data_IF_099593777072
#
_entry.id   IF_099593777072
#
_cell.length_a   1.000
_cell.length_b   1.000
_cell.length_c   1.000
_cell.angle_alpha   90.00
_cell.angle_beta   90.00
_cell.angle_gamma   90.00
#
_symmetry.space_group_name_H-M   'P 1'
#
loop_
_entity.id
_entity.type
_entity.pdbx_description
1 polymer ?
#
# COMPACT_ATOMS: atom_id res chain seq x y z
N UNK A 1 -0.74 -2.71 25.49
CA UNK A 1 -0.34 -3.88 24.99
C UNK A 1 -0.63 -3.34 23.16
N UNK A 2 0.22 -3.25 22.03
CA UNK A 2 -0.12 -3.27 21.11
C UNK A 2 -0.78 -4.15 20.54
N UNK A 3 -2.14 -4.20 19.66
CA UNK A 3 -3.24 -5.09 19.03
C UNK A 3 -3.45 -4.65 17.45
N UNK A 4 -3.34 -6.17 16.84
CA UNK A 4 -3.94 -5.66 15.39
C UNK A 4 -5.58 -5.28 15.62
N UNK A 5 -5.95 -4.36 14.76
CA UNK A 5 -7.37 -4.11 14.85
C UNK A 5 -8.23 -4.62 13.71
N UNK A 6 -7.37 -4.57 12.39
CA UNK A 6 -7.39 -4.86 11.40
C UNK A 6 -6.52 -4.90 10.09
N UNK A 7 -6.64 -5.90 8.99
CA UNK A 7 -5.37 -6.34 8.01
C UNK A 7 -6.25 -5.65 6.61
N UNK A 8 -5.69 -4.85 5.79
CA UNK A 8 -6.24 -4.14 4.64
C UNK A 8 -5.61 -5.34 3.22
N UNK A 9 -6.16 -5.87 2.60
CA UNK A 9 -5.20 -6.11 1.43
C UNK A 9 -5.62 -5.37 0.33
N UNK A 10 -4.51 -5.43 -0.92
CA UNK A 10 -5.34 -5.03 -2.26
C UNK A 10 -3.80 -5.20 -3.39
N UNK A 11 -4.30 -5.09 -4.25
CA UNK A 11 -3.35 -5.04 -5.31
C UNK A 11 -3.41 -3.80 -6.40
N UNK A 12 -2.49 -3.40 -7.08
CA UNK A 12 -2.16 -2.57 -8.23
C UNK A 12 -1.28 -2.62 -9.27
N UNK A 13 -1.42 -2.29 -10.10
CA UNK A 13 -0.36 -2.69 -11.30
C UNK A 13 0.21 -0.90 -12.01
N UNK A 14 0.96 -1.27 -12.71
CA UNK A 14 1.37 -0.32 -13.74
C UNK A 14 1.49 -1.13 -15.04
N UNK A 15 0.73 -0.10 -16.08
CA UNK A 15 0.39 -1.28 -17.42
C UNK A 15 1.48 -0.57 -18.57
N UNK A 16 2.44 0.45 -18.20
CA UNK A 16 3.26 0.89 -19.39
C UNK A 16 3.88 1.92 -18.45
N UNK A 17 5.26 1.21 -18.29
CA UNK A 17 6.79 1.45 -18.18
C UNK A 17 7.02 0.98 -16.59
N UNK A 18 6.34 0.11 -16.64
CA UNK A 18 6.97 -0.90 -15.11
C UNK A 18 7.34 0.27 -13.53
N UNK A 19 6.82 0.99 -13.96
CA UNK A 19 6.43 2.00 -12.44
C UNK A 19 6.88 1.27 -11.18
N UNK A 20 7.05 0.92 -10.17
CA UNK A 20 6.95 0.22 -9.41
C UNK A 20 6.40 1.24 -7.75
N UNK A 21 6.57 2.52 -8.04
CA UNK A 21 5.97 3.36 -7.22
C UNK A 21 4.23 3.25 -7.48
N UNK A 22 4.04 3.77 -8.32
CA UNK A 22 2.93 3.80 -8.94
C UNK A 22 2.05 2.35 -8.70
N UNK A 23 2.70 1.32 -9.25
CA UNK A 23 1.91 -0.36 -8.60
C UNK A 23 1.79 -0.26 -7.15
N UNK A 24 2.63 0.12 -6.31
CA UNK A 24 2.56 0.16 -5.23
C UNK A 24 1.67 1.11 -4.69
N UNK A 25 1.53 2.21 -4.49
CA UNK A 25 0.52 3.03 -4.39
C UNK A 25 -1.13 2.65 -4.55
N UNK A 26 -1.07 2.08 -5.32
CA UNK A 26 -2.09 2.04 -6.58
C UNK A 26 -2.64 0.63 -5.23
N UNK A 27 -1.81 -0.43 -5.06
CA UNK A 27 -2.22 -2.03 -4.38
C UNK A 27 -2.74 -0.81 -3.12
N UNK A 28 -1.76 0.18 -2.46
CA UNK A 28 -2.25 0.66 -1.14
C UNK A 28 -3.69 1.35 -1.07
N UNK A 29 -3.65 2.01 -2.23
CA UNK A 29 -5.39 2.80 -2.26
C UNK A 29 -6.51 1.43 -2.43
N UNK A 30 -5.88 0.55 -3.30
CA UNK A 30 -7.20 0.13 -3.29
C UNK A 30 -6.96 -1.09 -2.34
N UNK A 31 -6.38 -1.28 -1.18
CA UNK A 31 -6.39 -2.01 0.12
C UNK A 31 -7.48 -0.78 0.78
N UNK A 32 -6.89 0.67 1.16
CA UNK A 32 -7.94 1.10 2.12
C UNK A 32 -9.51 1.38 1.79
N UNK A 33 -9.36 1.21 0.47
CA UNK A 33 -10.13 2.20 -0.20
C UNK A 33 -12.30 0.88 0.23
N UNK A 34 -11.69 -0.10 0.74
CA UNK A 34 -12.87 -0.96 0.81
C UNK A 34 -13.22 -1.44 2.30
N UNK A 35 -12.96 -0.09 2.99
CA UNK A 35 -13.48 -0.79 4.70
C UNK A 35 -13.41 0.88 4.98
N UNK A 36 -14.89 0.85 5.80
CA UNK A 36 -14.59 2.39 7.32
C UNK A 36 -14.04 1.51 8.40
N UNK A 37 -13.27 2.03 9.19
CA UNK A 37 -12.79 1.63 10.35
C UNK A 37 -13.57 2.55 11.39
N UNK A 38 -15.08 2.50 11.01
CA UNK A 38 -15.85 3.34 11.97
C UNK A 38 -15.46 2.60 13.47
N UNK A 39 -15.41 1.32 13.75
CA UNK A 39 -14.94 0.77 14.62
C UNK A 39 -13.73 1.60 15.74
N UNK A 40 -13.18 2.27 15.28
CA UNK A 40 -11.81 2.93 15.78
C UNK A 40 -12.74 4.33 16.86
N UNK A 41 -13.41 4.49 16.50
CA UNK A 41 -14.29 5.40 16.76
C UNK A 41 -15.47 5.08 17.64
N UNK A 42 -16.57 4.34 16.75
CA UNK A 42 -17.44 3.75 18.02
C UNK A 42 -17.41 2.65 19.24
N UNK A 43 -16.23 1.69 18.59
CA UNK A 43 -16.55 0.63 19.71
C UNK A 43 -15.40 0.72 20.35
N UNK A 44 -14.09 1.55 19.76
CA UNK A 44 -12.79 1.81 20.65
C UNK A 44 -12.87 3.02 21.55
N UNK A 45 -13.44 3.77 21.23
CA UNK A 45 -13.90 5.28 21.63
C UNK A 45 -12.84 6.33 21.69
N UNK A 46 -12.19 6.06 20.35
CA UNK A 46 -10.99 6.85 19.93
C UNK A 46 -11.71 8.32 19.29
N UNK A 47 -11.72 9.36 20.19
CA UNK A 47 -11.87 11.15 19.40
C UNK A 47 -10.51 11.40 18.36
N UNK A 48 -9.67 10.52 18.16
CA UNK A 48 -8.41 11.26 17.82
C UNK A 48 -7.60 10.35 17.32
N UNK A 49 -6.72 9.98 16.22
CA UNK A 49 -5.97 8.88 15.17
C UNK A 49 -4.85 8.16 16.11
N UNK A 50 -4.74 8.95 16.91
CA UNK A 50 -3.63 9.07 18.07
C UNK A 50 -3.13 7.64 18.71
N UNK A 51 -1.59 6.85 18.42
CA UNK A 51 -1.97 5.79 18.50
C UNK A 51 -2.34 4.82 17.68
N UNK A 52 -3.34 5.43 16.82
CA UNK A 52 -3.28 4.02 15.83
C UNK A 52 -1.87 4.32 14.99
N UNK A 53 -1.16 2.63 14.61
CA UNK A 53 -0.39 2.50 13.83
C UNK A 53 -0.69 1.60 12.71
N UNK A 54 -0.05 2.34 11.40
CA UNK A 54 -0.25 1.63 10.33
C UNK A 54 0.89 1.04 9.49
N UNK A 55 0.97 -0.18 9.53
CA UNK A 55 2.19 -0.83 8.75
C UNK A 55 1.50 -1.90 7.40
N UNK A 56 2.56 -1.03 6.44
CA UNK A 56 2.51 -0.98 5.20
C UNK A 56 3.73 -1.92 4.82
N UNK A 57 2.98 -3.02 4.06
CA UNK A 57 3.81 -3.71 3.35
C UNK A 57 3.75 -4.16 1.95
N UNK A 58 4.82 -3.89 1.38
CA UNK A 58 4.29 -4.06 -0.21
C UNK A 58 5.27 -5.11 -0.90
N UNK A 59 4.73 -6.01 -1.18
CA UNK A 59 5.46 -6.66 -2.30
C UNK A 59 5.26 -6.46 -3.89
N UNK A 60 6.61 -6.02 -4.71
CA UNK A 60 6.82 -5.84 -6.10
C UNK A 60 7.94 -6.39 -6.78
N UNK A 61 8.27 -6.59 -7.58
CA UNK A 61 9.32 -7.36 -8.27
C UNK A 61 10.60 -6.82 -8.07
N UNK A 62 10.55 -5.23 -8.09
CA UNK A 62 12.76 -3.86 -7.65
C UNK A 62 11.49 -3.51 -6.42
N UNK A 63 11.87 -3.96 -5.13
CA UNK A 63 11.80 -3.41 -4.52
C UNK A 63 12.40 -1.67 -4.14
N UNK A 64 13.42 -1.58 -4.68
CA UNK A 64 14.80 -1.00 -4.75
C UNK A 64 14.31 0.63 -5.43
N UNK A 65 13.06 0.40 -6.42
CA UNK A 65 12.74 1.58 -7.23
C UNK A 65 11.22 1.81 -7.20
N UNK A 66 11.30 1.33 -5.44
CA UNK A 66 9.97 2.27 -4.54
C UNK A 66 10.34 3.43 -3.98
N UNK A 67 9.26 4.63 -4.34
CA UNK A 67 9.33 5.90 -3.62
C UNK A 67 8.73 5.29 -2.39
N UNK A 68 8.92 5.41 -1.16
CA UNK A 68 8.45 4.78 0.32
C UNK A 68 7.59 5.94 0.84
N UNK A 69 7.98 6.99 0.06
CA UNK A 69 7.39 8.59 1.12
C UNK A 69 5.95 8.57 -0.28
N UNK A 70 5.93 8.48 -1.27
CA UNK A 70 5.06 8.25 -2.35
C UNK A 70 4.00 7.46 -1.80
N UNK A 71 4.75 6.50 -1.64
CA UNK A 71 3.69 5.39 -1.21
C UNK A 71 2.86 5.73 0.71
N UNK A 72 3.72 5.97 1.70
CA UNK A 72 3.09 6.46 2.52
C UNK A 72 1.73 8.19 2.82
N UNK A 73 2.58 8.77 1.49
CA UNK A 73 1.47 10.08 1.32
C UNK A 73 -0.26 9.20 1.21
N UNK A 74 0.11 8.41 -0.01
CA UNK A 74 -1.27 7.04 0.04
C UNK A 74 -2.11 6.99 1.85
N UNK A 75 -2.08 6.78 2.49
CA UNK A 75 -2.51 6.02 3.97
C UNK A 75 -2.71 7.00 4.23
N UNK A 76 -4.50 7.67 5.20
CA UNK A 76 -4.53 8.84 5.34
C UNK A 76 -4.17 9.28 6.45
N UNK A 77 -4.38 7.92 7.46
CA UNK A 77 -4.14 8.04 9.23
C UNK A 77 -3.06 7.48 9.80
N UNK A 78 -3.20 7.68 11.12
CA UNK A 78 -1.86 7.36 12.05
C UNK A 78 -0.50 7.38 11.72
N UNK A 79 -0.05 6.49 12.81
CA UNK A 79 1.59 6.68 12.69
C UNK A 79 2.09 4.98 11.66
N UNK A 80 2.45 6.11 10.84
CA UNK A 80 2.82 5.25 9.19
C UNK A 80 3.73 4.53 9.61
N UNK A 81 4.74 3.50 8.91
CA UNK A 81 5.33 2.48 8.31
C UNK A 81 5.83 1.85 7.12
N UNK A 82 6.41 1.57 6.21
CA UNK A 82 6.41 1.01 5.35
C UNK A 82 7.52 -0.13 5.33
N UNK A 83 7.43 -1.31 4.89
CA UNK A 83 8.49 -2.26 4.20
C UNK A 83 7.84 -2.58 2.73
N UNK A 84 9.09 -2.61 1.92
CA UNK A 84 8.72 -3.16 0.79
C UNK A 84 9.49 -4.02 0.77
N UNK A 85 9.08 -5.47 -0.51
CA UNK A 85 10.35 -6.89 -0.09
C UNK A 85 9.72 -7.21 -1.58
N UNK A 86 10.66 -8.22 -1.64
CA UNK A 86 10.34 -8.63 -3.47
C UNK A 86 9.11 -9.46 -3.66
N UNK A 87 8.43 -9.53 -4.38
CA UNK A 87 7.01 -10.03 -4.99
C UNK A 87 6.32 -9.61 -5.99
N UNK A 88 4.82 -9.76 -6.10
CA UNK A 88 4.31 -8.76 -7.20
C UNK A 88 4.08 -10.14 -8.01
N UNK A 89 4.24 -9.22 -9.53
CA UNK A 89 3.92 -9.70 -10.93
C UNK A 89 5.14 -9.00 -11.92
N UNK A 90 5.73 -9.49 -12.59
CA UNK A 90 6.21 -9.01 -13.79
C UNK A 90 5.67 -10.06 -14.90
N UNK A 91 4.74 -9.37 -15.82
CA UNK A 91 4.18 -9.60 -16.95
C UNK A 91 4.55 -8.85 -18.56
N UNK A 92 4.80 -9.58 -19.57
CA UNK A 92 4.52 -9.15 -20.90
C UNK A 92 3.47 -8.27 -21.20
N UNK A 93 3.58 -7.25 -21.40
CA UNK A 93 2.53 -6.36 -22.19
C UNK A 93 3.08 -5.57 -23.58
N UNK A 94 2.62 -4.03 -23.94
CA UNK A 94 2.63 -3.37 -24.78
C UNK A 94 3.33 -2.14 -24.29
N UNK A 95 4.72 -1.91 -24.93
CA UNK A 95 5.31 -0.79 -25.34
C UNK A 95 4.65 0.49 -25.43
N UNK A 96 3.83 1.63 -24.92
CA UNK A 96 3.20 2.69 -25.27
C UNK A 96 4.39 3.74 -24.94
N UNK A 97 5.17 4.11 -26.08
CA UNK A 97 6.53 4.68 -25.89
C UNK A 97 5.96 6.36 -24.87
N UNK A 98 4.79 7.07 -25.31
CA UNK A 98 4.17 8.34 -24.27
C UNK A 98 4.19 8.11 -22.78
N UNK A 99 3.90 6.50 -22.17
CA UNK A 99 3.42 6.14 -21.05
C UNK A 99 4.67 5.23 -20.75
N UNK A 100 6.05 4.48 -21.33
CA UNK A 100 6.78 4.16 -20.76
C UNK A 100 7.82 3.71 -22.09
N UNK A 101 8.51 5.02 -22.46
CA UNK A 101 9.96 4.64 -23.67
C UNK A 101 10.55 3.24 -23.34
N UNK A 102 10.81 2.60 -24.08
CA UNK A 102 11.84 1.50 -24.17
C UNK A 102 11.27 0.31 -23.01
N UNK A 103 10.53 0.11 -22.50
CA UNK A 103 9.61 -0.85 -21.69
C UNK A 103 8.12 -1.01 -22.32
N UNK A 104 8.14 -2.75 -22.46
CA UNK A 104 6.87 -3.23 -22.86
C UNK A 104 6.30 -4.43 -21.28
N UNK A 105 6.97 -3.69 -19.83
CA UNK A 105 6.17 -4.90 -19.05
C UNK A 105 5.06 -4.19 -17.79
N UNK A 106 4.60 -5.32 -17.75
CA UNK A 106 3.25 -4.82 -16.12
C UNK A 106 4.10 -5.32 -15.22
N UNK A 107 3.80 -4.49 -14.28
CA UNK A 107 4.07 -4.78 -12.90
C UNK A 107 3.09 -4.76 -12.76
N UNK A 108 2.96 -5.35 -11.54
CA UNK A 108 1.91 -5.43 -10.28
C UNK A 108 2.41 -5.51 -8.55
N UNK A 109 2.20 -4.93 -7.79
CA UNK A 109 2.31 -4.59 -6.56
C UNK A 109 1.45 -5.74 -5.52
N UNK A 110 1.64 -6.23 -4.62
CA UNK A 110 0.39 -6.81 -3.71
C UNK A 110 0.84 -5.77 -2.58
N UNK A 111 -0.49 -5.32 -1.41
CA UNK A 111 0.30 -4.84 -0.42
C UNK A 111 -0.79 -4.91 0.49
N UNK A 112 -0.47 -5.49 2.07
CA UNK A 112 -1.45 -5.41 3.33
C UNK A 112 -0.89 -4.39 4.32
N UNK A 113 -2.35 -3.75 4.47
CA UNK A 113 -1.97 -2.75 5.71
C UNK A 113 -2.36 -3.59 7.12
N UNK A 114 -1.84 -3.30 7.78
CA UNK A 114 -1.65 -4.00 9.13
C UNK A 114 -2.31 -2.36 10.40
N UNK A 115 -3.38 -2.12 10.67
CA UNK A 115 -3.57 -1.11 11.69
C UNK A 115 -3.96 -1.85 12.68
N UNK A 116 -3.15 -1.15 13.86
CA UNK A 116 -2.99 -1.75 14.99
C UNK A 116 -3.25 -0.58 15.98
N UNK A 117 -3.68 -0.58 17.34
CA UNK A 117 -3.99 0.37 18.35
C UNK A 117 -3.50 -0.23 19.64
N UNK A 118 -3.06 0.54 20.56
CA UNK A 118 -2.59 0.37 21.83
C UNK A 118 -3.86 0.39 22.58
N UNK A 119 -3.81 -0.65 23.25
CA UNK A 119 -4.77 -1.66 24.01
C UNK A 119 -4.63 -0.96 25.43
N UNK A 120 -5.04 -0.75 26.83
CA UNK A 120 -4.78 -0.53 28.33
C UNK A 120 -4.82 -2.50 28.77
#
# INVERSE_FOLDING_TARGET
MQQRFVVELGTGADLHGADMTKAAVRAVKNAISRSCLCGLVEVLGRTRFEGVRVHVRVGVPEPGAVDKEAVLAAVPIGEKSIEVTPGGLRAPGLEVACFGPGCSDIVMACAALTVSVDME
#
